data_IF_203051537911
#
_entry.id   IF_203051537911
#
_cell.length_a   1.000
_cell.length_b   1.000
_cell.length_c   1.000
_cell.angle_alpha   90.00
_cell.angle_beta   90.00
_cell.angle_gamma   90.00
#
_symmetry.space_group_name_H-M   'P 1'
#
loop_
_entity.id
_entity.type
_entity.pdbx_description
1 polymer ?
#
# COMPACT_ATOMS: atom_id res chain seq x y z
N UNK A 1 10.80 21.02 56.66
CA UNK A 1 11.02 20.55 54.86
C UNK A 1 9.77 20.88 54.17
N UNK A 2 9.55 21.35 53.21
CA UNK A 2 9.22 21.89 52.04
C UNK A 2 9.17 20.74 51.47
N UNK A 3 8.93 19.40 51.18
CA UNK A 3 8.96 18.79 49.94
C UNK A 3 8.70 19.11 49.00
N UNK A 4 9.49 20.08 48.05
CA UNK A 4 9.26 20.20 46.22
C UNK A 4 8.98 18.87 45.75
N UNK A 5 7.22 19.58 45.29
CA UNK A 5 6.97 18.86 44.25
C UNK A 5 7.36 18.84 43.15
N UNK A 6 8.19 17.14 42.58
CA UNK A 6 8.74 16.97 41.13
C UNK A 6 7.57 17.06 40.30
N UNK A 7 7.30 17.30 39.93
CA UNK A 7 6.51 17.27 38.55
C UNK A 7 7.27 16.54 37.69
N UNK A 8 6.89 15.10 37.57
CA UNK A 8 7.41 14.40 36.81
C UNK A 8 6.96 14.67 34.70
N UNK A 9 8.04 14.82 34.34
CA UNK A 9 8.17 14.76 32.98
C UNK A 9 7.06 13.77 32.43
N UNK A 10 7.27 12.45 32.61
CA UNK A 10 6.43 11.16 32.25
C UNK A 10 5.14 11.36 33.09
N UNK A 11 4.09 11.09 32.48
CA UNK A 11 2.71 11.36 33.31
C UNK A 11 1.44 10.88 32.51
N UNK A 12 0.68 9.86 33.20
CA UNK A 12 -0.62 9.61 32.85
C UNK A 12 -1.66 10.85 33.38
N UNK A 13 -2.13 11.01 31.90
CA UNK A 13 -3.18 12.19 31.81
C UNK A 13 -4.40 11.97 33.08
N UNK A 14 -4.93 13.08 33.68
CA UNK A 14 -6.29 12.25 34.60
C UNK A 14 -7.72 11.87 33.98
N UNK A 15 -7.96 10.65 34.22
CA UNK A 15 -8.62 10.20 33.37
C UNK A 15 -8.16 8.87 33.07
N UNK A 16 -6.78 8.60 33.02
CA UNK A 16 -6.19 7.56 32.12
C UNK A 16 -5.84 7.23 31.07
N UNK A 17 -6.28 8.26 30.02
CA UNK A 17 -6.62 8.34 28.68
C UNK A 17 -5.07 8.45 27.56
N UNK A 18 -4.20 8.71 28.81
CA UNK A 18 -3.11 9.18 27.45
C UNK A 18 -2.03 9.03 28.71
N UNK A 19 -1.02 8.52 27.77
CA UNK A 19 0.36 8.35 28.83
C UNK A 19 1.58 9.59 28.14
N UNK A 20 1.97 9.98 28.85
CA UNK A 20 2.85 11.19 28.38
C UNK A 20 3.90 10.86 28.41
N UNK A 21 4.84 11.03 27.92
CA UNK A 21 6.45 11.53 28.02
C UNK A 21 7.21 12.46 27.49
N UNK A 22 7.42 13.65 28.58
CA UNK A 22 7.66 14.99 28.58
C UNK A 22 9.24 14.89 27.48
N UNK A 23 10.01 13.72 27.46
CA UNK A 23 11.52 13.53 26.93
C UNK A 23 11.73 12.67 26.22
N UNK A 24 12.73 11.99 25.76
CA UNK A 24 13.05 10.62 25.45
C UNK A 24 12.52 9.38 25.90
N UNK A 25 12.07 8.71 24.95
CA UNK A 25 11.63 7.41 25.25
C UNK A 25 12.67 6.26 24.88
N UNK A 26 13.67 5.78 26.03
CA UNK A 26 14.83 5.17 25.07
C UNK A 26 14.72 3.38 25.43
N UNK A 27 14.41 2.61 24.49
CA UNK A 27 14.31 1.18 24.01
C UNK A 27 15.32 0.50 24.17
N UNK A 28 16.13 -0.22 24.72
CA UNK A 28 17.44 -0.35 25.04
C UNK A 28 17.34 -1.77 24.29
N UNK A 29 19.03 -2.37 24.19
CA UNK A 29 18.84 -4.13 23.51
C UNK A 29 18.25 -4.78 23.76
N UNK A 30 17.71 -5.81 23.27
CA UNK A 30 16.32 -6.63 23.81
C UNK A 30 15.18 -6.24 23.85
N UNK A 31 14.97 -5.23 24.53
CA UNK A 31 13.32 -4.24 24.58
C UNK A 31 13.16 -4.29 23.17
N UNK A 32 11.39 -4.07 23.32
CA UNK A 32 10.63 -3.89 22.21
C UNK A 32 9.13 -2.92 22.40
N UNK A 33 9.16 -1.88 21.25
CA UNK A 33 7.94 -1.40 21.43
C UNK A 33 7.05 -2.28 20.63
N UNK A 34 6.20 -3.20 21.53
CA UNK A 34 5.05 -3.84 21.01
C UNK A 34 3.76 -2.93 20.96
N UNK A 35 3.01 -3.18 19.49
CA UNK A 35 1.49 -2.13 19.28
C UNK A 35 0.98 -3.40 19.05
N UNK A 36 -0.44 -4.09 19.81
CA UNK A 36 -1.32 -5.07 20.03
C UNK A 36 -2.14 -4.92 18.90
N UNK A 37 -2.82 -5.98 18.25
CA UNK A 37 -3.63 -5.58 17.63
C UNK A 37 -4.74 -4.97 17.47
N UNK A 38 -5.08 -3.72 16.80
CA UNK A 38 -5.72 -2.61 16.29
C UNK A 38 -5.41 -1.41 17.26
N UNK A 39 -3.96 -1.42 17.61
CA UNK A 39 -3.26 -0.47 17.60
C UNK A 39 -2.79 0.12 16.32
N UNK A 40 -2.43 1.60 16.57
CA UNK A 40 -1.72 2.16 15.98
C UNK A 40 -0.35 2.76 16.13
N UNK A 41 0.88 3.08 15.40
CA UNK A 41 1.55 3.36 15.62
C UNK A 41 1.84 5.25 14.80
N UNK A 42 1.28 5.82 15.33
CA UNK A 42 1.38 7.36 14.80
C UNK A 42 2.34 7.96 14.59
N UNK A 43 3.45 8.41 13.72
CA UNK A 43 4.71 9.49 13.47
C UNK A 43 3.80 11.10 13.64
N UNK A 44 4.46 11.97 14.55
CA UNK A 44 3.56 12.85 13.90
C UNK A 44 2.00 12.95 13.96
N UNK A 45 1.15 12.17 14.39
CA UNK A 45 -0.25 12.00 14.31
C UNK A 45 -0.48 11.11 12.71
N UNK A 46 0.51 11.01 12.22
CA UNK A 46 0.20 10.53 10.47
C UNK A 46 0.42 9.38 10.57
N UNK A 47 -0.40 8.41 10.16
CA UNK A 47 -0.58 7.19 9.91
C UNK A 47 0.15 7.16 8.42
N UNK A 48 1.31 5.58 8.63
CA UNK A 48 1.90 5.39 7.70
C UNK A 48 2.12 4.05 7.00
N UNK A 49 2.01 4.03 5.63
CA UNK A 49 2.01 2.94 4.80
C UNK A 49 2.37 1.40 5.45
N UNK A 50 1.86 0.76 5.08
CA UNK A 50 2.45 -1.02 6.07
C UNK A 50 2.07 -1.62 5.12
N UNK A 51 0.94 -2.16 4.24
CA UNK A 51 0.78 -3.03 3.19
C UNK A 51 -0.18 -2.36 1.97
N UNK A 52 0.24 -3.39 0.71
CA UNK A 52 -0.81 -2.88 -0.17
C UNK A 52 -1.98 -4.05 -0.11
N UNK A 53 -2.99 -3.84 -0.89
CA UNK A 53 -4.13 -4.31 -0.87
C UNK A 53 -4.51 -4.72 -2.44
N UNK A 54 -5.12 -5.65 -3.24
CA UNK A 54 -5.59 -6.06 -4.26
C UNK A 54 -6.61 -6.52 -4.51
N UNK A 55 -7.42 -5.87 -5.68
CA UNK A 55 -8.74 -6.55 -6.09
C UNK A 55 -8.96 -6.21 -7.27
N UNK A 56 -9.43 -7.22 -8.20
CA UNK A 56 -9.12 -7.41 -8.93
C UNK A 56 -10.69 -7.83 -9.95
N UNK A 57 -11.48 -6.55 -10.83
CA UNK A 57 -13.04 -6.62 -11.21
C UNK A 57 -12.88 -6.86 -12.63
N UNK A 58 -13.85 -7.22 -13.35
CA UNK A 58 -13.98 -7.15 -14.59
C UNK A 58 -14.56 -5.61 -14.99
N UNK A 59 -13.47 -5.07 -15.88
CA UNK A 59 -13.82 -3.88 -16.59
C UNK A 59 -14.89 -4.23 -17.95
N UNK A 60 -14.55 -3.54 -19.17
CA UNK A 60 -14.93 -3.42 -20.42
C UNK A 60 -14.35 -4.36 -21.33
N UNK A 61 -15.16 -5.23 -22.34
CA UNK A 61 -14.39 -6.06 -22.86
C UNK A 61 -13.12 -6.55 -22.83
N UNK A 62 -12.70 -7.87 -22.56
CA UNK A 62 -11.11 -8.00 -22.42
C UNK A 62 -10.32 -7.02 -21.62
N UNK A 63 -11.30 -6.68 -20.55
CA UNK A 63 -10.38 -5.54 -19.28
C UNK A 63 -10.93 -6.26 -18.00
N UNK A 64 -9.30 -6.25 -17.46
CA UNK A 64 -9.37 -6.29 -16.01
C UNK A 64 -8.99 -4.92 -15.23
N UNK A 65 -9.59 -4.60 -14.29
CA UNK A 65 -9.29 -3.58 -13.38
C UNK A 65 -8.97 -4.12 -12.26
N UNK A 66 -7.17 -3.50 -11.73
CA UNK A 66 -7.10 -4.14 -10.35
C UNK A 66 -6.78 -2.64 -9.62
N UNK A 67 -7.69 -2.78 -8.55
CA UNK A 67 -7.59 -1.73 -7.56
C UNK A 67 -6.04 -2.27 -6.97
N UNK A 68 -5.69 -1.21 -6.74
CA UNK A 68 -4.46 -1.13 -5.75
C UNK A 68 -4.56 -0.49 -4.38
N UNK A 69 -4.80 -0.23 -3.43
CA UNK A 69 -4.92 0.47 -1.92
C UNK A 69 -3.87 0.22 -1.29
N UNK A 70 -3.15 1.69 -0.53
CA UNK A 70 -2.34 1.71 0.46
C UNK A 70 -3.04 1.94 1.68
N UNK A 71 -2.26 1.06 2.40
CA UNK A 71 -3.06 0.93 3.83
C UNK A 71 -1.64 0.49 4.81
N UNK A 72 -2.61 1.52 6.07
CA UNK A 72 -2.25 1.43 7.66
C UNK A 72 -2.33 0.14 8.03
N UNK A 73 -1.31 -0.14 9.27
CA UNK A 73 -1.30 -1.19 9.99
C UNK A 73 -2.32 -1.95 10.69
N UNK A 74 -3.83 -0.55 10.67
CA UNK A 74 -5.49 -1.10 10.88
C UNK A 74 -5.61 -1.78 9.69
N UNK A 75 -5.54 -1.74 8.69
CA UNK A 75 -5.89 -2.05 7.25
C UNK A 75 -6.93 -1.05 6.48
N UNK A 76 -6.95 0.38 7.33
CA UNK A 76 -7.48 1.03 6.65
C UNK A 76 -6.58 1.67 5.27
N UNK A 77 -7.53 2.20 4.45
CA UNK A 77 -7.08 3.20 3.46
C UNK A 77 -6.44 4.16 3.47
N UNK A 78 -4.98 4.56 3.36
CA UNK A 78 -4.28 5.68 3.75
C UNK A 78 -4.76 6.66 1.88
N UNK A 79 -5.34 8.03 2.65
CA UNK A 79 -5.95 9.09 1.75
C UNK A 79 -4.14 9.65 1.64
N UNK A 80 -3.89 9.84 0.04
CA UNK A 80 -2.74 10.33 -0.28
C UNK A 80 -2.63 9.80 -1.61
N UNK A 81 -1.60 10.74 -2.07
CA UNK A 81 -1.14 10.71 -3.80
C UNK A 81 0.72 9.78 -3.89
N UNK A 82 0.21 8.31 -3.08
CA UNK A 82 1.15 7.42 -3.05
C UNK A 82 1.94 6.99 -4.63
N UNK A 83 3.60 7.30 -4.15
CA UNK A 83 4.35 7.16 -5.84
C UNK A 83 4.14 5.25 -5.36
N UNK A 84 3.94 5.06 -6.76
CA UNK A 84 4.02 3.39 -6.73
C UNK A 84 5.09 2.97 -7.90
N UNK A 85 5.46 1.72 -7.79
CA UNK A 85 6.18 1.07 -9.15
C UNK A 85 5.29 -0.37 -8.84
N UNK A 86 4.64 0.06 -10.17
CA UNK A 86 3.78 -1.49 -10.22
C UNK A 86 3.90 -2.51 -11.28
N UNK A 87 4.41 -3.86 -11.22
CA UNK A 87 4.87 -4.52 -12.26
C UNK A 87 3.32 -5.80 -12.87
N UNK A 88 3.67 -6.05 -13.73
CA UNK A 88 3.15 -7.80 -14.08
C UNK A 88 4.21 -8.75 -13.97
N UNK A 89 3.89 -9.56 -13.07
CA UNK A 89 4.38 -11.36 -13.16
C UNK A 89 4.37 -12.29 -13.55
N UNK A 90 4.85 -13.50 -13.59
CA UNK A 90 4.14 -14.37 -13.78
C UNK A 90 4.81 -15.44 -12.79
N UNK A 91 5.29 -14.98 -11.52
CA UNK A 91 5.63 -15.51 -10.29
C UNK A 91 4.52 -14.99 -9.14
N UNK A 92 4.04 -16.18 -8.21
CA UNK A 92 3.25 -15.91 -7.21
C UNK A 92 3.66 -15.28 -5.99
N UNK A 93 5.34 -15.09 -6.15
CA UNK A 93 6.01 -13.99 -5.15
C UNK A 93 6.49 -12.85 -5.74
N UNK A 94 5.84 -12.61 -7.06
CA UNK A 94 6.09 -11.24 -7.78
C UNK A 94 7.45 -11.12 -8.01
N UNK A 95 7.94 -11.93 -8.16
CA UNK A 95 9.39 -11.86 -8.84
C UNK A 95 9.87 -11.94 -10.28
N UNK A 96 10.18 -10.73 -10.66
CA UNK A 96 10.46 -10.25 -12.27
C UNK A 96 9.27 -10.18 -12.71
N UNK A 97 9.90 -9.70 -14.08
CA UNK A 97 8.45 -8.98 -15.08
C UNK A 97 7.92 -10.31 -15.99
N UNK A 98 7.02 -10.32 -16.00
CA UNK A 98 6.05 -11.26 -16.96
C UNK A 98 6.82 -11.55 -17.97
N UNK A 99 7.03 -12.57 -18.59
CA UNK A 99 7.41 -12.99 -20.16
C UNK A 99 6.49 -12.50 -21.42
N UNK A 100 5.02 -12.61 -20.51
CA UNK A 100 3.83 -12.55 -21.97
C UNK A 100 3.37 -11.37 -21.91
N UNK A 101 3.14 -10.54 -23.01
CA UNK A 101 2.81 -9.36 -23.10
C UNK A 101 1.34 -9.05 -23.26
N UNK A 102 0.12 -8.20 -22.50
CA UNK A 102 -1.13 -8.32 -22.59
C UNK A 102 -1.28 -7.50 -23.78
N UNK A 103 -2.10 -7.98 -24.93
CA UNK A 103 -2.54 -7.90 -26.24
C UNK A 103 -2.93 -6.12 -26.04
N UNK A 104 -3.41 -5.89 -25.41
CA UNK A 104 -3.36 -4.19 -25.36
C UNK A 104 -2.89 -3.28 -24.62
N UNK A 105 -3.43 -2.79 -23.58
CA UNK A 105 -2.87 -1.38 -22.92
C UNK A 105 -2.99 -2.07 -21.58
N UNK A 106 -1.84 -1.88 -20.42
CA UNK A 106 -1.84 -1.60 -19.16
C UNK A 106 -1.51 -0.27 -18.75
N UNK A 107 -2.34 0.21 -18.28
CA UNK A 107 -2.60 1.86 -17.86
C UNK A 107 -3.27 2.12 -16.77
N UNK A 108 -3.19 3.05 -16.01
CA UNK A 108 -4.05 3.65 -15.34
C UNK A 108 -5.79 3.90 -15.64
N UNK A 109 -6.33 3.44 -15.03
CA UNK A 109 -8.10 3.43 -15.46
C UNK A 109 -8.10 4.64 -15.35
N UNK A 110 -9.08 5.49 -16.08
CA UNK A 110 -9.31 6.87 -16.18
C UNK A 110 -9.54 7.36 -14.41
N UNK A 111 -8.49 8.59 -14.55
CA UNK A 111 -9.25 9.45 -12.98
C UNK A 111 -9.21 8.21 -11.76
N UNK A 112 -8.52 6.96 -12.05
CA UNK A 112 -8.14 6.19 -10.96
C UNK A 112 -6.67 6.00 -10.31
N UNK A 113 -5.41 7.42 -10.25
CA UNK A 113 -4.30 7.35 -10.38
C UNK A 113 -3.94 8.01 -11.64
N UNK A 114 -2.48 7.90 -11.63
CA UNK A 114 -2.05 8.46 -12.81
C UNK A 114 -0.57 7.60 -13.33
N UNK A 115 -0.53 7.32 -14.41
CA UNK A 115 0.82 6.92 -14.74
C UNK A 115 2.02 7.67 -15.32
N UNK A 116 2.87 7.37 -14.59
CA UNK A 116 4.04 8.98 -14.92
C UNK A 116 5.26 8.01 -15.53
N UNK A 117 5.74 7.05 -16.03
CA UNK A 117 5.88 6.21 -16.88
C UNK A 117 6.11 4.82 -17.29
N UNK A 118 6.62 4.75 -17.93
CA UNK A 118 6.40 2.84 -18.24
C UNK A 118 7.34 2.35 -19.34
N UNK A 119 7.85 1.06 -18.48
CA UNK A 119 8.84 0.25 -19.51
C UNK A 119 8.43 -1.03 -20.10
N UNK A 120 9.24 -1.63 -20.94
CA UNK A 120 9.28 -3.53 -21.66
C UNK A 120 7.98 -3.41 -21.67
N UNK A 121 7.11 -2.54 -22.91
CA UNK A 121 5.81 -2.81 -23.56
C UNK A 121 4.81 -2.54 -22.75
N UNK A 122 4.86 -1.79 -21.44
CA UNK A 122 3.83 -1.49 -19.82
C UNK A 122 3.71 -2.72 -19.53
N UNK A 123 4.90 -3.47 -18.89
CA UNK A 123 4.37 -4.28 -18.43
C UNK A 123 5.29 -4.30 -16.63
N UNK A 124 5.74 -2.83 -16.45
CA UNK A 124 6.22 -1.88 -15.69
C UNK A 124 6.10 -0.41 -15.51
N UNK A 125 5.56 0.48 -14.70
CA UNK A 125 4.66 1.39 -14.49
C UNK A 125 5.14 2.36 -13.21
N UNK A 126 6.06 2.99 -13.10
CA UNK A 126 5.59 4.46 -12.35
C UNK A 126 4.66 5.04 -12.24
N UNK A 127 3.95 5.40 -11.03
CA UNK A 127 2.41 5.76 -11.26
C UNK A 127 2.66 6.47 -9.76
N UNK A 128 1.13 6.99 -9.69
CA UNK A 128 0.92 8.05 -8.20
C UNK A 128 -0.89 7.12 -7.89
N UNK A 129 -1.02 7.20 -6.68
CA UNK A 129 -2.66 7.34 -6.63
C UNK A 129 -3.16 8.06 -6.57
N UNK A 130 -4.68 8.25 -6.77
CA UNK A 130 -4.91 9.27 -6.45
C UNK A 130 -5.24 9.76 -5.04
N UNK A 131 -5.46 11.08 -4.99
CA UNK A 131 -5.33 11.02 -3.52
C UNK A 131 -6.47 10.86 -2.36
N UNK A 132 -7.60 9.23 -2.89
CA UNK A 132 -7.87 8.77 -2.12
C UNK A 132 -6.79 7.26 -1.54
N UNK A 133 -5.74 7.61 -1.95
CA UNK A 133 -4.94 6.45 -1.98
C UNK A 133 -5.07 5.40 -2.79
N UNK A 134 -5.32 5.15 -4.06
CA UNK A 134 -5.25 4.61 -4.61
C UNK A 134 -5.01 4.44 -6.09
N UNK A 135 -4.57 3.35 -6.27
CA UNK A 135 -4.53 3.52 -7.97
C UNK A 135 -4.92 2.02 -8.60
N UNK A 136 -5.85 2.40 -9.78
CA UNK A 136 -6.60 1.29 -10.48
C UNK A 136 -5.77 1.08 -11.76
N UNK A 137 -5.18 -0.12 -11.64
CA UNK A 137 -4.33 -0.73 -12.91
C UNK A 137 -5.36 -1.17 -14.02
N UNK A 138 -5.61 -0.72 -15.23
CA UNK A 138 -6.54 -1.14 -16.39
C UNK A 138 -5.28 -2.32 -17.30
N UNK A 139 -5.96 -3.45 -17.50
CA UNK A 139 -5.52 -4.46 -18.54
C UNK A 139 -5.81 -5.15 -19.06
N UNK A 140 -5.81 -4.71 -20.49
CA UNK A 140 -6.57 -5.42 -21.81
C UNK A 140 -5.96 -5.97 -22.30
N UNK A 141 -6.35 -7.48 -22.39
CA UNK A 141 -5.81 -8.69 -22.51
C UNK A 141 -7.09 -9.20 -23.46
N UNK A 142 -7.08 -9.59 -24.97
CA UNK A 142 -8.03 -10.26 -25.69
C UNK A 142 -7.87 -12.11 -25.16
N UNK A 143 -6.52 -12.28 -24.65
CA UNK A 143 -6.15 -13.35 -24.25
C UNK A 143 -6.04 -13.85 -22.55
N UNK A 144 -7.18 -12.68 -21.88
CA UNK A 144 -7.44 -12.71 -20.62
C UNK A 144 -6.26 -13.66 -19.66
N UNK A 145 -5.01 -13.28 -19.95
CA UNK A 145 -3.76 -13.85 -19.02
C UNK A 145 -3.95 -14.09 -18.03
N UNK A 146 -3.59 -14.98 -16.90
CA UNK A 146 -3.42 -14.85 -15.69
C UNK A 146 -2.05 -14.42 -15.29
N UNK A 147 -1.79 -12.94 -15.25
CA UNK A 147 -0.89 -12.14 -14.44
C UNK A 147 -1.21 -12.00 -12.69
N UNK A 148 0.21 -11.99 -12.04
CA UNK A 148 0.37 -11.40 -10.63
C UNK A 148 0.63 -10.14 -10.85
N UNK A 149 -0.35 -9.48 -10.70
CA UNK A 149 -0.12 -7.59 -9.99
C UNK A 149 0.66 -7.42 -9.10
N UNK A 150 1.98 -7.00 -9.47
CA UNK A 150 2.76 -6.73 -8.30
C UNK A 150 3.32 -4.90 -8.22
N UNK A 151 3.01 -4.62 -6.57
CA UNK A 151 3.47 -3.37 -6.27
C UNK A 151 4.29 -3.40 -5.43
N UNK A 152 4.84 -2.04 -5.50
CA UNK A 152 5.78 -1.66 -4.32
C UNK A 152 5.48 -0.02 -4.00
N UNK A 153 5.28 0.57 -2.79
CA UNK A 153 5.63 2.38 -2.71
C UNK A 153 6.96 2.61 -2.90
N UNK A 154 7.30 3.56 -4.02
CA UNK A 154 8.64 3.68 -3.68
C UNK A 154 9.16 3.86 -2.60
N UNK A 155 10.46 4.10 -2.55
CA UNK A 155 11.68 3.72 -1.05
C UNK A 155 11.17 2.68 -0.17
N UNK A 156 10.13 1.62 -0.52
CA UNK A 156 10.09 -0.15 -0.06
C UNK A 156 9.23 0.32 1.31
N UNK A 157 8.53 1.16 1.51
CA UNK A 157 7.82 1.37 2.55
C UNK A 157 6.47 0.20 2.65
N UNK A 158 6.19 -0.28 1.66
CA UNK A 158 5.38 -1.38 1.49
C UNK A 158 5.23 -1.69 0.32
N UNK A 159 5.18 -3.74 -0.04
CA UNK A 159 5.06 -4.01 -1.25
C UNK A 159 3.88 -4.82 -0.77
N UNK A 160 3.88 -5.80 -2.28
CA UNK A 160 2.69 -6.85 -2.10
C UNK A 160 2.76 -7.36 -3.72
N UNK A 161 1.88 -8.62 -3.73
CA UNK A 161 1.30 -9.10 -4.87
C UNK A 161 -0.26 -9.44 -5.06
N UNK A 162 -1.17 -9.05 -5.80
CA UNK A 162 -2.10 -9.72 -6.13
C UNK A 162 -2.01 -10.95 -5.97
N UNK A 163 -3.43 -11.85 -6.01
CA UNK A 163 -3.63 -13.08 -6.41
C UNK A 163 -3.60 -12.79 -7.95
N UNK A 164 -3.64 -14.37 -8.38
CA UNK A 164 -3.41 -14.20 -10.11
C UNK A 164 -4.58 -13.91 -10.26
N UNK A 165 -4.72 -12.61 -11.35
CA UNK A 165 -6.29 -12.66 -12.58
C UNK A 165 -6.40 -13.57 -12.79
N UNK A 166 -7.48 -14.09 -13.07
CA UNK A 166 -8.39 -14.78 -13.92
C UNK A 166 -9.44 -14.33 -15.04
N UNK A 167 -10.05 -15.47 -16.15
CA UNK A 167 -10.17 -15.25 -16.99
C UNK A 167 -11.71 -14.40 -16.50
N UNK A 168 -12.30 -14.63 -15.71
CA UNK A 168 -13.54 -14.33 -14.66
C UNK A 168 -13.58 -12.68 -14.88
N UNK A 169 -12.21 -12.42 -14.05
CA UNK A 169 -11.55 -10.90 -13.76
C UNK A 169 -11.67 -10.03 -15.00
N UNK A 170 -11.45 -10.68 -16.34
CA UNK A 170 -11.66 -9.87 -17.43
C UNK A 170 -13.16 -9.85 -17.94
N UNK A 171 -13.46 -8.39 -18.14
CA UNK A 171 -14.91 -8.18 -19.10
C UNK A 171 -14.70 -9.11 -20.08
N UNK A 172 -16.41 -9.61 -20.40
CA UNK A 172 -16.89 -10.50 -21.55
C UNK A 172 -16.86 -9.63 -22.79
#
# INVERSE_FOLDING_TARGET
>A
MAWGSYATLNYTEQGGARQVIGGQLDIVSGGELDVESGGALKLKGTAVPSTLSFAAAAGGANVCEVTISVKDNAGNVLAGNWPLIVWLSDDAGGEGLTSTTASGTVQAKSNEGADLTALTAKKHLTCVCKDAGTYVLEITDSAKTGFYVSAAICGGLAHGVSAQVQTADYGS
#
